data_IF_033254209446
#
_entry.id   IF_033254209446
#
_cell.length_a   1.000
_cell.length_b   1.000
_cell.length_c   1.000
_cell.angle_alpha   90.00
_cell.angle_beta   90.00
_cell.angle_gamma   90.00
#
_symmetry.space_group_name_H-M   'P 1'
#
loop_
_entity.id
_entity.type
_entity.pdbx_description
1 polymer ?
#
# COMPACT_ATOMS: atom_id res chain seq x y z
N UNK A 1 -5.53 16.12 56.68
CA UNK A 1 -4.89 15.50 55.60
C UNK A 1 -6.03 15.15 54.61
N UNK A 2 -6.18 15.57 53.65
CA UNK A 2 -6.84 14.49 52.17
C UNK A 2 -6.05 15.65 50.98
N UNK A 3 -4.78 15.03 50.80
CA UNK A 3 -4.36 15.06 49.44
C UNK A 3 -5.01 14.27 48.09
N UNK A 4 -6.28 14.95 47.68
CA UNK A 4 -6.45 14.13 46.64
C UNK A 4 -6.28 14.44 45.43
N UNK A 5 -5.43 13.51 45.06
CA UNK A 5 -4.82 12.66 43.69
C UNK A 5 -5.48 13.40 42.86
N UNK A 6 -5.59 13.92 42.12
CA UNK A 6 -5.90 14.64 40.66
C UNK A 6 -5.02 13.80 39.80
N UNK A 7 -5.33 12.61 39.66
CA UNK A 7 -4.98 11.65 38.79
C UNK A 7 -5.00 12.71 37.25
N UNK A 8 -3.73 13.04 36.66
CA UNK A 8 -3.91 13.84 35.06
C UNK A 8 -4.28 12.40 34.48
N UNK A 9 -5.73 12.55 33.18
CA UNK A 9 -5.93 12.00 32.16
C UNK A 9 -4.37 11.84 31.99
N UNK A 10 -3.82 10.04 31.08
CA UNK A 10 -2.78 10.45 30.73
C UNK A 10 -3.27 10.96 28.92
N UNK A 11 -3.09 12.17 28.47
CA UNK A 11 -3.47 12.58 27.41
C UNK A 11 -2.69 11.37 26.34
N UNK A 12 -3.78 10.42 26.00
CA UNK A 12 -3.42 10.09 24.44
C UNK A 12 -3.36 10.81 23.10
N UNK A 13 -2.65 10.93 22.83
CA UNK A 13 -1.84 11.83 21.35
C UNK A 13 -3.23 11.24 20.29
N UNK A 14 -4.32 12.28 20.51
CA UNK A 14 -5.22 12.03 19.66
C UNK A 14 -5.45 13.18 18.92
N UNK A 15 -5.96 12.51 17.05
CA UNK A 15 -6.17 13.04 16.01
C UNK A 15 -7.39 14.01 16.49
N UNK A 16 -7.50 15.19 15.70
CA UNK A 16 -8.05 16.46 15.88
C UNK A 16 -9.52 16.50 15.28
N UNK A 17 -8.68 16.28 13.62
CA UNK A 17 -9.67 16.26 12.65
C UNK A 17 -8.41 15.49 11.21
N UNK A 18 -9.40 15.19 10.39
CA UNK A 18 -8.78 14.06 9.14
C UNK A 18 -8.51 15.62 8.53
N UNK A 19 -9.44 16.56 8.39
CA UNK A 19 -9.18 17.72 7.33
C UNK A 19 -9.74 17.18 5.92
N UNK A 20 -10.43 16.22 5.92
CA UNK A 20 -11.57 15.81 4.87
C UNK A 20 -13.11 15.91 5.59
N UNK A 21 -13.93 16.11 4.83
CA UNK A 21 -15.17 16.44 4.99
C UNK A 21 -16.13 15.20 4.59
N UNK A 22 -16.79 15.12 6.19
CA UNK A 22 -17.69 13.52 6.22
C UNK A 22 -16.61 12.40 6.47
N UNK A 23 -15.59 12.49 6.53
CA UNK A 23 -14.63 11.44 7.25
C UNK A 23 -14.19 11.65 9.09
N UNK A 24 -15.29 11.10 9.39
CA UNK A 24 -14.69 11.26 11.29
C UNK A 24 -13.47 10.64 11.87
N UNK A 25 -13.14 11.05 12.85
CA UNK A 25 -11.63 10.85 13.52
C UNK A 25 -12.18 9.49 14.23
N UNK A 26 -11.67 8.54 13.92
CA UNK A 26 -11.71 7.52 14.90
C UNK A 26 -10.44 6.94 15.81
N UNK A 27 -10.66 6.68 17.44
CA UNK A 27 -10.00 7.13 18.36
C UNK A 27 -9.06 5.79 18.53
N UNK A 28 -9.91 4.68 17.83
CA UNK A 28 -9.72 3.39 18.02
C UNK A 28 -9.27 2.26 16.72
N UNK A 29 -8.87 3.71 15.71
CA UNK A 29 -8.00 3.24 14.47
C UNK A 29 -7.83 2.00 14.20
N UNK A 30 -6.73 1.60 14.96
CA UNK A 30 -6.16 0.44 14.87
C UNK A 30 -6.42 -0.99 15.26
N UNK A 31 -7.03 -1.00 16.21
CA UNK A 31 -8.58 -1.80 16.47
C UNK A 31 -9.27 -2.66 15.43
N UNK A 32 -10.12 -0.98 14.90
CA UNK A 32 -10.92 -1.74 13.87
C UNK A 32 -10.33 -1.90 12.67
N UNK A 33 -9.21 -1.44 12.15
CA UNK A 33 -8.58 -2.13 10.94
C UNK A 33 -7.92 -3.55 11.08
N UNK A 34 -7.14 -3.95 12.62
CA UNK A 34 -7.01 -5.46 12.37
C UNK A 34 -8.14 -6.42 12.39
N UNK A 35 -9.47 -5.89 12.91
CA UNK A 35 -10.84 -6.34 13.08
C UNK A 35 -11.36 -6.48 11.22
N UNK A 36 -11.31 -5.73 10.61
CA UNK A 36 -11.54 -5.45 9.36
C UNK A 36 -10.61 -6.25 8.66
N UNK A 37 -9.54 -6.23 8.51
CA UNK A 37 -8.52 -6.93 7.77
C UNK A 37 -8.57 -8.26 7.83
N UNK A 38 -8.35 -8.89 9.18
CA UNK A 38 -9.10 -9.80 9.47
C UNK A 38 -10.59 -10.58 9.39
N UNK A 39 -11.50 -10.13 8.88
CA UNK A 39 -12.41 -10.35 8.42
C UNK A 39 -12.56 -10.48 6.76
N UNK A 40 -11.79 -9.30 6.07
CA UNK A 40 -11.43 -9.48 4.99
C UNK A 40 -10.31 -10.98 4.18
N UNK A 41 -9.54 -11.63 4.75
CA UNK A 41 -8.68 -12.51 5.02
C UNK A 41 -9.24 -13.55 5.34
N UNK A 42 -10.92 -13.60 6.14
CA UNK A 42 -11.81 -14.60 5.93
C UNK A 42 -12.81 -15.01 5.08
N UNK A 43 -13.23 -13.77 4.51
CA UNK A 43 -14.29 -13.80 3.52
C UNK A 43 -13.56 -14.10 2.17
N UNK A 44 -12.78 -13.95 1.96
CA UNK A 44 -11.59 -13.91 0.53
C UNK A 44 -11.43 -14.99 0.46
N UNK A 45 -11.34 -16.30 0.88
CA UNK A 45 -11.06 -17.67 0.90
C UNK A 45 -12.32 -18.47 0.18
N UNK A 46 -13.52 -17.89 0.09
CA UNK A 46 -14.78 -17.93 -0.74
C UNK A 46 -14.38 -17.75 -2.43
N UNK A 47 -13.24 -16.91 -2.70
CA UNK A 47 -12.98 -16.50 -3.53
C UNK A 47 -11.78 -17.96 -4.11
N UNK A 48 -11.99 -18.23 -5.79
CA UNK A 48 -10.84 -19.28 -6.21
C UNK A 48 -9.46 -18.72 -5.70
N UNK A 49 -8.17 -19.46 -5.92
CA UNK A 49 -6.90 -19.36 -5.30
C UNK A 49 -6.34 -18.87 -6.33
N UNK A 50 -6.73 -19.23 -7.36
CA UNK A 50 -5.63 -18.75 -9.12
C UNK A 50 -6.28 -17.30 -9.29
N UNK A 51 -7.52 -16.79 -8.82
CA UNK A 51 -7.71 -15.63 -9.69
C UNK A 51 -6.89 -14.45 -9.25
N UNK A 52 -6.35 -13.96 -10.14
CA UNK A 52 -5.82 -12.47 -9.91
C UNK A 52 -6.28 -11.40 -8.59
N UNK A 53 -7.54 -11.20 -8.57
CA UNK A 53 -8.18 -10.31 -7.27
C UNK A 53 -8.08 -11.51 -5.62
N UNK A 54 -7.88 -12.15 -5.71
CA UNK A 54 -7.83 -13.29 -4.36
C UNK A 54 -6.20 -12.95 -4.11
N UNK A 55 -5.33 -13.05 -4.93
CA UNK A 55 -3.94 -12.78 -5.11
C UNK A 55 -3.45 -11.29 -4.46
N UNK A 56 -4.34 -10.67 -5.16
CA UNK A 56 -4.06 -9.49 -4.83
C UNK A 56 -4.96 -8.87 -3.54
N UNK A 57 -5.51 -9.20 -2.92
CA UNK A 57 -6.13 -8.87 -1.95
C UNK A 57 -5.69 -9.26 -0.88
N UNK A 58 -5.19 -10.81 -0.97
CA UNK A 58 -4.36 -11.46 0.07
C UNK A 58 -3.09 -10.76 0.58
N UNK A 59 -2.31 -10.19 -0.36
CA UNK A 59 -1.00 -9.80 -0.40
C UNK A 59 -1.11 -8.25 -0.03
N UNK A 60 -2.03 -7.65 -0.04
CA UNK A 60 -1.94 -6.01 0.51
C UNK A 60 -2.86 -6.33 1.95
N UNK A 61 -4.00 -7.13 1.90
CA UNK A 61 -4.69 -7.29 3.57
C UNK A 61 -3.63 -7.47 4.14
N UNK A 62 -2.83 -8.56 4.04
CA UNK A 62 -1.50 -9.56 4.61
C UNK A 62 -0.56 -8.33 5.09
N UNK A 63 0.01 -7.56 4.22
CA UNK A 63 0.96 -6.46 4.25
C UNK A 63 0.38 -5.62 5.43
N UNK A 64 -0.98 -4.73 5.10
CA UNK A 64 -1.74 -3.86 6.07
C UNK A 64 -1.93 -4.61 7.37
N UNK A 65 -2.21 -5.50 7.69
CA UNK A 65 -2.52 -6.28 8.85
C UNK A 65 -1.35 -6.03 9.64
N UNK A 66 -0.13 -6.76 8.94
CA UNK A 66 1.22 -6.68 9.70
C UNK A 66 2.28 -5.58 10.24
N UNK A 67 1.73 -4.57 9.65
CA UNK A 67 2.05 -3.29 9.65
C UNK A 67 0.94 -2.65 11.26
N UNK A 68 -0.22 -2.87 10.69
CA UNK A 68 -1.48 -2.59 12.11
C UNK A 68 -0.76 -3.35 13.58
N UNK A 69 -0.27 -4.62 13.33
CA UNK A 69 -0.09 -5.70 14.23
C UNK A 69 1.31 -4.77 14.93
N UNK A 70 2.30 -4.29 14.15
CA UNK A 70 3.88 -3.91 14.88
C UNK A 70 3.85 -2.59 15.37
N UNK A 71 3.06 -1.90 14.70
CA UNK A 71 2.63 -0.51 15.64
C UNK A 71 1.94 0.19 15.81
N UNK A 72 1.96 0.62 17.56
CA UNK A 72 0.43 0.89 17.80
C UNK A 72 -0.09 2.30 18.10
N UNK A 73 1.29 3.41 17.28
CA UNK A 73 0.32 4.66 17.11
C UNK A 73 -0.03 5.24 15.38
N UNK A 74 -1.12 5.63 15.07
CA UNK A 74 -1.76 5.68 14.11
C UNK A 74 -0.78 6.55 13.12
N UNK A 75 -0.12 7.85 13.78
CA UNK A 75 0.85 8.06 12.55
C UNK A 75 2.04 7.46 12.26
N UNK A 76 2.50 6.42 13.03
CA UNK A 76 3.57 5.57 12.69
C UNK A 76 3.01 4.22 12.14
N UNK A 77 1.89 4.12 11.70
CA UNK A 77 0.91 3.07 10.54
C UNK A 77 0.56 4.33 9.04
N UNK A 78 0.25 5.22 8.90
CA UNK A 78 -0.06 5.96 8.48
C UNK A 78 1.90 6.20 7.59
N UNK A 79 2.71 6.60 8.46
CA UNK A 79 3.66 6.83 7.90
C UNK A 79 4.62 5.49 7.45
N UNK A 80 4.70 4.39 7.82
CA UNK A 80 4.80 2.98 7.14
C UNK A 80 4.16 2.16 6.31
N UNK A 81 2.39 2.64 6.12
CA UNK A 81 1.93 2.54 4.88
C UNK A 81 2.46 2.92 3.82
N UNK A 82 2.18 4.83 4.37
CA UNK A 82 2.63 5.41 2.99
C UNK A 82 1.00 5.73 2.38
N UNK A 83 -0.01 5.07 2.56
CA UNK A 83 -1.19 5.09 1.63
C UNK A 83 -2.38 5.53 2.31
N UNK A 84 -1.96 7.39 2.56
CA UNK A 84 -3.11 8.43 3.23
C UNK A 84 -3.07 7.95 4.92
N UNK A 85 -4.48 8.86 5.13
CA UNK A 85 -4.59 8.61 6.66
C UNK A 85 -5.50 7.71 7.08
N UNK A 86 -5.57 6.98 8.28
CA UNK A 86 -6.07 5.67 8.80
C UNK A 86 -7.27 5.45 8.61
N UNK A 87 -8.48 6.57 8.28
CA UNK A 87 -9.47 6.72 8.18
C UNK A 87 -10.06 6.22 7.05
N UNK A 88 -9.18 6.66 5.85
CA UNK A 88 -9.55 6.40 4.73
C UNK A 88 -8.98 4.83 4.22
N UNK A 89 -8.33 4.74 5.25
CA UNK A 89 -7.96 3.25 5.25
C UNK A 89 -8.80 1.92 5.83
N UNK A 90 -9.85 2.67 6.85
CA UNK A 90 -11.33 1.97 7.28
C UNK A 90 -11.91 2.36 6.33
N UNK A 91 -12.26 3.16 5.66
CA UNK A 91 -13.09 3.39 4.18
C UNK A 91 -13.01 2.49 3.15
N UNK A 92 -11.62 2.23 2.90
CA UNK A 92 -10.98 1.41 2.05
C UNK A 92 -11.54 -0.30 2.67
N UNK A 93 -11.48 -0.88 3.64
CA UNK A 93 -11.40 -1.67 3.95
C UNK A 93 -13.05 -1.88 4.00
N UNK A 94 -13.59 -1.59 4.22
CA UNK A 94 -15.34 -1.60 5.02
C UNK A 94 -15.86 -1.54 2.94
N UNK A 95 -14.98 -1.05 2.09
CA UNK A 95 -15.16 -0.99 0.49
C UNK A 95 -14.77 -2.02 0.42
N UNK A 96 -13.93 -2.68 0.59
CA UNK A 96 -13.23 -4.09 -0.26
C UNK A 96 -13.93 -5.23 0.40
N UNK A 97 -14.88 -5.44 1.75
CA UNK A 97 -15.48 -6.29 2.25
C UNK A 97 -16.97 -6.36 1.52
N UNK A 98 -17.33 -4.92 1.43
CA UNK A 98 -18.71 -5.40 0.62
C UNK A 98 -18.31 -5.39 -1.12
N UNK A 99 -17.19 -5.27 -1.43
CA UNK A 99 -16.93 -5.84 -2.66
C UNK A 99 -16.77 -7.24 -2.88
N UNK A 100 -15.80 -7.57 -1.90
CA UNK A 100 -15.92 -9.25 -1.63
C UNK A 100 -17.44 -9.94 -1.56
N UNK A 101 -17.79 -9.91 -1.30
CA UNK A 101 -19.60 -9.65 -0.76
C UNK A 101 -20.27 -9.75 -2.28
N UNK A 102 -19.92 -9.10 -3.10
CA UNK A 102 -20.50 -8.79 -4.79
C UNK A 102 -20.04 -9.54 -5.32
N UNK A 103 -18.23 -10.29 -5.82
CA UNK A 103 -17.63 -11.05 -6.35
C UNK A 103 -17.84 -12.22 -5.86
N UNK A 104 -18.42 -12.40 -4.15
CA UNK A 104 -18.96 -14.29 -4.14
C UNK A 104 -20.21 -13.91 -4.57
N UNK A 105 -21.07 -13.09 -4.37
CA UNK A 105 -22.87 -13.34 -5.32
C UNK A 105 -22.06 -12.72 -7.01
N UNK A 106 -21.77 -12.69 -7.39
CA UNK A 106 -21.64 -12.26 -9.49
C UNK A 106 -20.28 -13.77 -9.84
N UNK A 107 -19.86 -14.06 -9.15
CA UNK A 107 -18.84 -15.11 -9.34
C UNK A 107 -18.63 -15.13 -10.96
N UNK A 108 -17.66 -13.80 -10.80
CA UNK A 108 -17.21 -13.51 -12.20
C UNK A 108 -15.51 -13.95 -12.66
N UNK A 109 -15.86 -15.67 -12.70
CA UNK A 109 -14.29 -16.04 -12.24
C UNK A 109 -13.84 -17.09 -13.36
N UNK A 110 -12.88 -17.13 -13.99
CA UNK A 110 -12.54 -18.26 -15.42
C UNK A 110 -12.90 -17.20 -16.28
N UNK A 111 -12.40 -17.97 -17.55
CA UNK A 111 -12.21 -17.48 -18.74
C UNK A 111 -12.80 -18.20 -19.76
N UNK A 112 -13.61 -17.91 -20.55
CA UNK A 112 -14.29 -19.00 -21.49
C UNK A 112 -13.12 -19.42 -22.87
N UNK A 113 -12.95 -19.96 -23.42
CA UNK A 113 -12.81 -20.92 -24.25
C UNK A 113 -12.27 -19.89 -25.90
N UNK A 114 -13.26 -19.48 -26.11
CA UNK A 114 -14.19 -18.26 -26.75
C UNK A 114 -13.72 -16.78 -26.64
N UNK A 115 -13.19 -16.76 -25.16
CA UNK A 115 -13.10 -15.35 -25.14
C UNK A 115 -11.65 -14.73 -26.45
N UNK A 116 -12.42 -13.50 -26.52
CA UNK A 116 -11.60 -12.50 -27.36
C UNK A 116 -11.22 -11.25 -26.60
N UNK A 117 -9.79 -11.14 -26.30
CA UNK A 117 -9.72 -9.94 -25.83
C UNK A 117 -9.00 -9.25 -26.62
N UNK A 118 -9.21 -8.10 -27.17
CA UNK A 118 -8.85 -6.73 -27.84
C UNK A 118 -7.29 -6.30 -27.68
N UNK A 119 -6.57 -6.55 -27.37
CA UNK A 119 -5.51 -5.04 -26.69
C UNK A 119 -4.78 -4.39 -27.40
N UNK A 120 -5.74 -2.85 -27.90
CA UNK A 120 -5.50 -1.78 -28.66
C UNK A 120 -4.39 -0.52 -27.79
N UNK A 121 -3.09 -0.46 -28.50
CA UNK A 121 -2.26 0.06 -28.13
C UNK A 121 -2.07 1.18 -28.94
N UNK A 122 -2.02 2.47 -28.40
CA UNK A 122 -1.71 3.50 -29.41
C UNK A 122 -0.54 4.52 -28.32
N UNK A 123 0.49 4.31 -29.12
CA UNK A 123 1.76 5.15 -28.89
C UNK A 123 2.02 6.06 -29.46
N UNK A 124 1.21 6.96 -29.62
CA UNK A 124 1.13 8.75 -30.12
C UNK A 124 1.84 9.22 -28.94
N UNK A 125 2.66 10.36 -29.65
CA UNK A 125 3.04 10.77 -28.06
C UNK A 125 2.07 11.95 -27.55
N UNK A 126 2.09 12.13 -25.98
CA UNK A 126 0.85 12.83 -25.53
C UNK A 126 1.85 14.23 -25.52
N UNK A 127 1.28 15.44 -26.24
CA UNK A 127 1.94 17.02 -26.10
C UNK A 127 2.40 17.14 -24.23
N UNK A 128 3.07 17.76 -23.99
CA UNK A 128 3.03 18.38 -22.90
C UNK A 128 2.32 18.65 -21.85
N UNK A 129 1.73 19.79 -22.20
CA UNK A 129 0.45 20.86 -22.01
C UNK A 129 -0.82 20.00 -21.89
N UNK A 130 -0.87 19.17 -22.24
CA UNK A 130 -1.89 18.07 -21.95
C UNK A 130 -2.29 17.87 -20.57
N UNK A 131 -3.03 17.87 -19.86
CA UNK A 131 -3.27 17.09 -18.96
C UNK A 131 -2.94 15.36 -18.62
N UNK A 132 -1.80 15.30 -17.74
CA UNK A 132 -1.50 13.69 -18.00
C UNK A 132 -1.87 13.49 -16.20
N UNK A 133 -1.67 12.43 -15.84
CA UNK A 133 -1.91 12.31 -14.51
C UNK A 133 -0.37 11.90 -14.17
N UNK A 134 0.41 12.46 -13.26
CA UNK A 134 1.90 12.68 -13.21
C UNK A 134 1.52 11.67 -11.16
N UNK A 135 2.75 10.87 -11.03
CA UNK A 135 2.62 10.44 -10.29
C UNK A 135 3.15 11.42 -8.71
N UNK A 136 2.92 11.59 -7.63
CA UNK A 136 3.01 12.16 -7.06
C UNK A 136 4.40 11.65 -6.27
N UNK A 137 4.74 12.18 -5.42
CA UNK A 137 6.15 12.31 -4.49
C UNK A 137 5.92 10.74 -4.13
N UNK A 138 7.40 10.18 -4.55
CA UNK A 138 7.54 9.25 -3.64
C UNK A 138 7.78 9.33 -2.68
N UNK A 139 7.36 8.07 -1.74
CA UNK A 139 8.00 8.43 -0.16
C UNK A 139 9.50 8.08 -0.06
N UNK A 140 10.20 9.02 0.59
CA UNK A 140 10.94 9.42 1.13
C UNK A 140 12.52 7.97 1.36
N UNK A 141 11.94 7.17 2.10
CA UNK A 141 12.57 5.56 2.38
C UNK A 141 12.73 5.06 0.59
N UNK A 142 12.11 5.36 -0.63
CA UNK A 142 12.53 4.56 -1.49
C UNK A 142 13.55 5.35 -2.32
N UNK A 143 13.62 6.62 -2.07
CA UNK A 143 15.37 7.27 -2.75
C UNK A 143 16.55 6.80 -1.71
N UNK A 144 16.02 6.89 -0.34
CA UNK A 144 17.12 6.19 0.89
C UNK A 144 17.45 4.68 -0.08
N UNK A 145 16.46 4.02 -0.49
CA UNK A 145 16.80 2.62 -0.75
C UNK A 145 17.66 2.18 -1.99
N UNK A 146 17.33 3.00 -2.66
CA UNK A 146 17.69 3.43 -4.15
C UNK A 146 19.30 3.82 -3.95
N UNK A 147 19.94 4.76 -3.45
CA UNK A 147 20.49 5.35 -3.04
C UNK A 147 21.49 4.10 -2.65
N UNK A 148 21.02 3.82 -1.80
CA UNK A 148 21.94 2.46 -1.00
C UNK A 148 22.27 1.66 -2.17
N UNK A 149 21.41 0.92 -2.47
CA UNK A 149 21.80 -0.51 -3.86
C UNK A 149 22.41 0.43 -5.27
N UNK A 150 22.40 1.59 -5.57
CA UNK A 150 23.26 2.26 -6.38
C UNK A 150 24.99 2.70 -6.06
N UNK A 151 24.93 2.91 -4.48
CA UNK A 151 26.36 3.39 -3.96
C UNK A 151 27.17 1.17 -3.85
N UNK A 152 25.79 0.69 -3.11
CA UNK A 152 26.73 -0.72 -3.33
C UNK A 152 26.80 -1.36 -4.88
N UNK A 153 26.16 -1.01 -5.78
CA UNK A 153 26.73 -1.52 -6.90
C UNK A 153 27.98 -0.87 -7.84
N UNK A 154 28.17 0.72 -7.22
CA UNK A 154 29.72 0.90 -7.75
C UNK A 154 30.75 0.23 -6.80
N UNK A 155 30.60 -0.17 -5.54
CA UNK A 155 31.70 -0.65 -4.90
C UNK A 155 31.86 -2.14 -5.39
N UNK A 156 31.54 -2.67 -6.05
CA UNK A 156 31.65 -4.12 -7.20
C UNK A 156 32.07 -4.34 -8.19
N UNK A 157 32.84 -3.43 -8.83
CA UNK A 157 33.54 -3.48 -10.13
C UNK A 157 34.65 -3.22 -9.70
N UNK A 158 35.71 -4.16 -9.42
CA UNK A 158 37.38 -3.81 -9.86
C UNK A 158 37.29 -3.36 -10.87
N UNK A 159 38.08 -2.24 -11.04
CA UNK A 159 38.85 -1.15 -12.74
C UNK A 159 39.87 -2.34 -13.31
N UNK A 160 38.86 -2.91 -14.87
CA UNK A 160 39.89 -3.58 -15.58
C UNK A 160 40.53 -2.55 -16.34
N UNK A 161 42.01 -3.16 -15.95
CA UNK A 161 42.64 -2.00 -16.50
C UNK A 161 42.78 -2.38 -18.51
N UNK A 162 42.22 -1.19 -18.84
CA UNK A 162 42.47 -1.23 -20.51
C UNK A 162 44.13 -0.93 -21.09
N UNK A 163 44.40 -2.47 -21.66
CA UNK A 163 45.73 -2.52 -22.15
C UNK A 163 45.62 -2.97 -24.05
N UNK A 164 46.03 -1.70 -24.60
CA UNK A 164 45.76 -2.10 -26.21
C UNK A 164 46.70 -2.85 -26.67
N UNK A 165 46.45 -3.78 -27.44
CA UNK A 165 47.21 -4.58 -28.67
C UNK A 165 48.16 -3.68 -29.70
N UNK A 166 48.59 -3.42 -29.81
CA UNK A 166 49.77 -2.52 -31.34
C UNK A 166 49.59 -4.12 -32.08
N UNK A 167 48.50 -3.86 -33.17
CA UNK A 167 48.54 -4.47 -34.26
C UNK A 167 49.98 -4.58 -35.50
N UNK A 168 51.33 -5.31 -34.81
CA UNK A 168 52.03 -5.59 -35.60
C UNK A 168 52.00 -7.18 -36.87
N UNK A 169 51.35 -6.61 -38.31
CA UNK A 169 52.14 -6.99 -39.59
C UNK A 169 51.25 -6.55 -40.52
#
# INVERSE_FOLDING_TARGET
MFLRAIGRPLLAKAKQTTGIVGLDVVPNARAVLIDLYSKTLKEIQAVPEDEGYRKAVESFTRHRLNVCKGEEDWEAIEKRLGCGQVEELIEEAQDELTLIAKMIEWDPWGVPDDYECEVIENDAPIPKHVPQHRPGPLPEDFYRTLEGLLSESKTKIPAASSADPQLEK
#
